data_IF_871423585083
#
_entry.id   IF_871423585083
#
_cell.length_a   1.000
_cell.length_b   1.000
_cell.length_c   1.000
_cell.angle_alpha   90.00
_cell.angle_beta   90.00
_cell.angle_gamma   90.00
#
_symmetry.space_group_name_H-M   'P 1'
#
loop_
_entity.id
_entity.type
_entity.pdbx_description
1 polymer ?
#
# COMPACT_ATOMS: atom_id res chain seq x y z
N UNK A 1 1.56 40.76 -0.63
CA UNK A 1 0.40 40.67 -0.18
C UNK A 1 0.30 40.23 0.80
N UNK A 2 -0.67 40.66 2.46
CA UNK A 2 -0.57 40.19 3.65
C UNK A 2 -1.06 38.73 3.72
N UNK A 3 -0.21 38.28 4.65
CA UNK A 3 -0.89 36.50 4.24
C UNK A 3 -1.99 36.74 5.51
N UNK A 4 -2.29 37.48 6.46
CA UNK A 4 -3.65 38.23 6.78
C UNK A 4 -5.06 38.23 6.01
N UNK A 5 -4.87 38.86 4.89
CA UNK A 5 -6.00 39.01 3.81
C UNK A 5 -6.38 37.66 3.28
N UNK A 6 -5.45 36.70 2.73
CA UNK A 6 -5.58 35.39 2.26
C UNK A 6 -6.62 34.26 2.92
N UNK A 7 -7.03 34.64 3.67
CA UNK A 7 -7.83 33.99 5.01
C UNK A 7 -9.22 33.90 4.69
N UNK A 8 -9.69 34.65 4.07
CA UNK A 8 -11.40 34.88 3.38
C UNK A 8 -11.74 35.43 2.73
N UNK A 9 -11.84 33.50 2.16
CA UNK A 9 -12.53 33.20 1.58
C UNK A 9 -12.98 31.35 2.34
N UNK A 10 -13.12 31.37 3.63
CA UNK A 10 -13.61 30.50 4.18
C UNK A 10 -14.80 30.35 4.05
N UNK A 11 -15.43 29.66 2.73
CA UNK A 11 -16.99 29.34 2.71
C UNK A 11 -16.86 27.81 3.42
N UNK A 12 -18.10 27.80 3.62
CA UNK A 12 -18.21 26.07 4.03
C UNK A 12 -17.98 25.60 3.41
N UNK A 13 -17.84 25.04 2.12
CA UNK A 13 -17.50 24.42 0.83
C UNK A 13 -16.22 24.24 0.73
N UNK A 14 -14.86 24.61 1.32
CA UNK A 14 -13.88 24.54 1.05
C UNK A 14 -13.29 23.30 2.37
N UNK A 15 -14.25 23.30 3.07
CA UNK A 15 -13.95 22.39 4.39
C UNK A 15 -14.72 20.76 3.56
N UNK A 16 -15.45 20.81 2.95
CA UNK A 16 -15.91 19.25 2.89
C UNK A 16 -15.65 19.35 1.27
N UNK A 17 -14.94 20.49 0.07
CA UNK A 17 -14.23 19.81 -0.77
C UNK A 17 -12.35 20.86 -0.84
N UNK A 18 -11.44 20.57 -0.46
CA UNK A 18 -10.26 20.90 0.15
C UNK A 18 -9.41 21.50 -1.35
N UNK A 19 -9.50 20.31 -2.87
CA UNK A 19 -9.69 20.95 -3.67
C UNK A 19 -9.76 22.68 -4.21
N UNK A 20 -11.33 22.94 -3.97
CA UNK A 20 -11.60 24.29 -4.43
C UNK A 20 -10.64 25.45 -3.26
N UNK A 21 -9.64 25.05 -2.26
CA UNK A 21 -8.97 26.39 -1.66
C UNK A 21 -7.72 26.03 -2.68
N UNK A 22 -6.94 25.04 -2.98
CA UNK A 22 -5.12 24.62 -3.31
C UNK A 22 -5.86 25.22 -5.24
N UNK A 23 -6.98 24.50 -5.53
CA UNK A 23 -6.64 25.35 -7.30
C UNK A 23 -6.58 26.77 -7.70
N UNK A 24 -7.24 27.10 -7.29
CA UNK A 24 -6.60 28.86 -7.77
C UNK A 24 -5.51 29.72 -7.27
N UNK A 25 -4.32 28.58 -6.66
CA UNK A 25 -3.35 28.70 -6.30
C UNK A 25 -2.18 28.49 -7.33
N UNK A 26 -2.63 27.06 -7.88
CA UNK A 26 -2.36 26.52 -9.16
C UNK A 26 -1.82 27.47 -10.67
N UNK A 27 -0.52 27.66 -10.51
CA UNK A 27 -0.19 28.48 -11.62
C UNK A 27 1.36 27.64 -12.55
N UNK A 28 1.49 28.56 -13.76
CA UNK A 28 2.43 27.17 -15.03
C UNK A 28 3.90 26.76 -13.54
N UNK A 29 4.34 27.41 -12.80
CA UNK A 29 5.37 27.61 -11.98
C UNK A 29 5.40 25.76 -11.06
N UNK A 30 4.47 25.93 -10.42
CA UNK A 30 3.82 25.05 -9.80
C UNK A 30 3.27 23.89 -10.54
N UNK A 31 2.43 24.00 -11.42
CA UNK A 31 1.64 22.71 -12.42
C UNK A 31 3.14 21.85 -12.60
N UNK A 32 3.98 22.65 -13.34
CA UNK A 32 5.46 21.72 -14.00
C UNK A 32 5.95 21.10 -12.59
N UNK A 33 6.44 21.70 -11.62
CA UNK A 33 6.99 21.18 -10.45
C UNK A 33 5.79 19.76 -9.49
N UNK A 34 4.62 19.70 -9.82
CA UNK A 34 3.77 18.95 -9.16
C UNK A 34 3.54 18.04 -10.11
N UNK A 35 3.70 18.33 -11.45
CA UNK A 35 3.77 17.78 -12.84
C UNK A 35 4.98 16.23 -12.33
N UNK A 36 5.68 16.76 -12.22
CA UNK A 36 7.25 16.51 -11.95
C UNK A 36 6.98 15.29 -11.25
N UNK A 37 6.59 15.80 -9.57
CA UNK A 37 6.66 15.13 -8.78
C UNK A 37 5.94 14.04 -8.45
N UNK A 38 4.37 14.38 -8.85
CA UNK A 38 3.52 13.16 -8.98
C UNK A 38 3.82 11.96 -10.04
N UNK A 39 4.44 12.38 -11.22
CA UNK A 39 5.28 11.40 -12.52
C UNK A 39 6.10 10.69 -11.51
N UNK A 40 6.92 11.34 -10.58
CA UNK A 40 8.01 10.43 -9.98
C UNK A 40 7.52 9.79 -8.88
N UNK A 41 6.46 10.15 -8.42
CA UNK A 41 5.85 9.37 -6.99
C UNK A 41 4.81 8.05 -7.93
N UNK A 42 4.04 8.25 -9.06
CA UNK A 42 3.61 7.26 -9.52
C UNK A 42 4.30 6.20 -10.41
N UNK A 43 5.60 6.76 -10.62
CA UNK A 43 6.74 5.55 -10.97
C UNK A 43 7.05 4.72 -10.27
N UNK A 44 7.50 4.98 -8.75
CA UNK A 44 7.33 4.90 -7.57
C UNK A 44 6.41 3.43 -7.14
N UNK A 45 5.05 4.40 -7.21
CA UNK A 45 4.26 3.61 -6.45
C UNK A 45 3.66 2.17 -7.68
N UNK A 46 3.73 2.26 -8.90
CA UNK A 46 3.57 0.95 -9.48
C UNK A 46 3.78 -0.17 -9.00
N UNK A 47 5.44 -0.37 -9.20
CA UNK A 47 5.87 -2.09 -8.84
C UNK A 47 5.78 -1.67 -7.64
N UNK A 48 5.27 -0.75 -6.46
CA UNK A 48 4.84 -0.94 -4.60
C UNK A 48 3.71 -1.67 -5.05
N UNK A 49 3.10 -1.18 -5.45
CA UNK A 49 1.55 -1.83 -5.64
C UNK A 49 1.14 -2.92 -5.69
N UNK A 50 1.90 -3.14 -6.70
CA UNK A 50 1.83 -4.78 -7.37
C UNK A 50 2.41 -5.48 -6.32
N UNK A 51 3.48 -5.09 -5.61
CA UNK A 51 3.79 -6.05 -4.68
C UNK A 51 3.04 -6.30 -3.16
N UNK A 52 1.73 -4.79 -2.80
CA UNK A 52 1.49 -4.55 -1.83
C UNK A 52 0.35 -5.42 -2.20
N UNK A 53 -0.16 -5.50 -3.27
CA UNK A 53 -1.34 -7.02 -3.69
C UNK A 53 -0.75 -7.90 -3.16
N UNK A 54 0.20 -8.69 -3.36
CA UNK A 54 0.26 -9.74 -3.03
C UNK A 54 0.75 -10.34 -1.64
N UNK A 55 1.36 -9.17 -1.30
CA UNK A 55 0.76 -9.07 0.59
C UNK A 55 -0.60 -9.20 1.36
N UNK A 56 -1.79 -8.98 0.21
CA UNK A 56 -3.17 -9.23 0.92
C UNK A 56 -3.38 -10.26 0.13
N UNK A 57 -2.76 -11.03 -0.45
CA UNK A 57 -3.63 -12.45 -0.63
C UNK A 57 -4.07 -12.39 -2.03
N UNK A 58 -4.12 -10.84 -2.54
CA UNK A 58 -4.75 -10.74 -4.00
C UNK A 58 -4.05 -10.95 -5.08
N UNK A 59 -4.38 -11.31 -6.33
CA UNK A 59 -3.51 -10.94 -7.96
C UNK A 59 -2.70 -9.62 -7.92
N UNK A 60 -1.53 -9.30 -8.13
CA UNK A 60 -1.00 -8.52 -8.30
C UNK A 60 -1.91 -7.10 -8.79
N UNK A 61 -2.37 -7.38 -9.87
CA UNK A 61 -3.26 -5.94 -10.77
C UNK A 61 -3.95 -5.27 -10.13
N UNK A 62 -4.39 -6.15 -8.50
CA UNK A 62 -5.50 -5.29 -7.45
C UNK A 62 -5.13 -4.02 -6.94
N UNK A 63 -3.65 -4.20 -6.84
CA UNK A 63 -2.55 -3.04 -6.15
C UNK A 63 -2.63 -1.74 -7.46
N UNK A 64 -2.59 -1.93 -8.28
CA UNK A 64 -3.03 -0.79 -9.65
C UNK A 64 -4.42 -0.40 -9.57
N UNK A 65 -5.08 -1.47 -9.25
CA UNK A 65 -6.65 -0.89 -8.85
C UNK A 65 -6.56 -0.11 -7.45
N UNK A 66 -6.41 -0.41 -6.34
CA UNK A 66 -6.11 0.07 -5.42
C UNK A 66 -5.71 1.18 -5.63
N UNK A 67 -4.63 1.66 -6.21
CA UNK A 67 -3.40 3.37 -6.58
C UNK A 67 -4.33 3.83 -7.32
N UNK A 68 -5.83 3.75 -7.96
CA UNK A 68 -6.12 4.45 -8.98
C UNK A 68 -7.26 5.25 -8.40
N UNK A 69 -8.38 4.76 -8.10
CA UNK A 69 -9.31 5.66 -7.24
C UNK A 69 -9.47 6.21 -6.05
N UNK A 70 -8.22 5.51 -4.63
CA UNK A 70 -8.29 6.28 -4.27
C UNK A 70 -6.93 7.42 -3.98
N UNK A 71 -6.40 7.41 -4.77
CA UNK A 71 -5.28 8.44 -4.88
C UNK A 71 -5.86 9.47 -5.55
N UNK A 72 -6.43 9.81 -6.29
CA UNK A 72 -7.46 10.41 -6.84
C UNK A 72 -8.31 11.00 -6.10
N UNK A 73 -9.22 10.46 -5.00
CA UNK A 73 -10.12 10.95 -4.38
C UNK A 73 -9.20 11.39 -2.97
N UNK A 74 -8.00 10.79 -2.66
CA UNK A 74 -7.19 11.35 -1.71
C UNK A 74 -6.76 12.55 -1.84
N UNK A 75 -5.93 12.78 -3.49
CA UNK A 75 -5.43 13.94 -4.01
C UNK A 75 -6.69 15.47 -3.74
N UNK A 76 -7.81 15.03 -4.40
CA UNK A 76 -9.63 15.77 -3.84
C UNK A 76 -9.67 16.63 -3.07
N UNK A 77 -9.64 15.30 -1.90
CA UNK A 77 -10.52 15.62 -0.63
C UNK A 77 -9.50 15.21 0.63
N UNK A 78 -8.07 15.58 0.29
CA UNK A 78 -7.22 15.42 1.03
C UNK A 78 -7.15 16.42 1.94
N UNK A 79 -6.58 17.10 2.96
CA UNK A 79 -6.18 18.50 3.44
C UNK A 79 -4.75 18.81 3.35
N UNK A 80 -4.10 17.98 3.01
CA UNK A 80 -2.56 17.77 2.84
C UNK A 80 -2.56 17.86 1.33
N UNK A 81 -1.82 18.73 0.86
CA UNK A 81 -1.45 18.71 -0.08
C UNK A 81 -0.03 18.03 -1.03
N UNK A 82 0.57 17.50 -0.18
CA UNK A 82 1.55 16.65 -0.46
C UNK A 82 1.80 14.99 0.09
N UNK A 83 0.27 14.79 0.55
CA UNK A 83 -0.12 13.31 1.41
C UNK A 83 -0.40 12.34 -0.05
N UNK A 84 0.41 11.77 -0.47
CA UNK A 84 -0.11 10.69 -1.30
C UNK A 84 -0.62 9.60 -0.87
N UNK A 85 -1.83 8.94 -1.02
CA UNK A 85 -2.89 8.03 -0.63
C UNK A 85 -1.98 6.91 -1.39
N UNK A 86 -2.53 5.41 -1.24
CA UNK A 86 -2.39 4.23 -2.23
C UNK A 86 -2.16 2.90 -0.77
N UNK A 87 -2.16 1.86 -1.72
CA UNK A 87 -2.09 0.90 -0.33
C UNK A 87 -0.44 0.67 0.34
N UNK A 88 -0.50 0.32 1.51
CA UNK A 88 0.51 -0.51 2.60
C UNK A 88 0.83 -1.59 2.67
N UNK A 89 1.73 -1.87 2.87
CA UNK A 89 2.05 -3.22 3.38
C UNK A 89 1.75 -3.67 4.57
N UNK A 90 1.76 -3.13 5.39
CA UNK A 90 1.02 -3.27 6.74
C UNK A 90 -0.38 -3.88 6.84
N UNK A 91 -1.15 -2.85 6.33
CA UNK A 91 -3.05 -3.22 6.13
C UNK A 91 -3.12 -4.41 5.29
N UNK A 92 -2.43 -4.61 3.93
CA UNK A 92 -1.96 -5.71 3.30
C UNK A 92 -2.28 -6.21 4.15
N UNK A 93 -1.43 -6.48 4.85
CA UNK A 93 -0.54 -7.96 5.45
C UNK A 93 -1.87 -8.23 6.72
N UNK A 94 -2.51 -7.33 7.23
CA UNK A 94 -3.36 -7.12 8.03
C UNK A 94 -4.80 -7.54 7.51
N UNK A 95 -5.13 -7.27 6.54
CA UNK A 95 -6.47 -7.44 5.43
C UNK A 95 -6.08 -9.19 4.75
N UNK A 96 -5.18 -9.77 4.84
CA UNK A 96 -4.96 -10.93 4.38
C UNK A 96 -5.40 -12.11 5.74
N UNK A 97 -4.17 -11.54 6.65
CA UNK A 97 -4.44 -12.28 7.73
C UNK A 97 -5.57 -12.14 8.54
N UNK A 98 -6.50 -10.92 8.22
CA UNK A 98 -8.05 -11.25 9.10
C UNK A 98 -8.80 -12.34 7.86
N UNK A 99 -9.15 -12.21 6.60
CA UNK A 99 -9.40 -12.71 5.45
C UNK A 99 -9.11 -14.08 6.02
N UNK A 100 -8.19 -14.32 5.95
CA UNK A 100 -7.67 -15.71 5.90
C UNK A 100 -8.36 -16.93 6.85
N UNK A 101 -9.17 -16.37 7.87
CA UNK A 101 -9.74 -17.08 9.13
C UNK A 101 -11.24 -17.38 8.87
N UNK A 102 -11.83 -16.56 7.44
CA UNK A 102 -13.43 -16.75 6.91
C UNK A 102 -13.02 -17.60 5.81
N UNK A 103 -11.83 -17.09 4.60
CA UNK A 103 -11.25 -18.05 3.27
C UNK A 103 -10.15 -18.48 3.20
N UNK A 104 -9.84 -19.70 1.93
CA UNK A 104 -8.50 -20.02 1.70
C UNK A 104 -8.30 -18.96 0.94
N UNK A 105 -6.60 -18.90 0.77
CA UNK A 105 -6.11 -18.35 -0.24
C UNK A 105 -6.36 -18.35 -1.55
N UNK A 106 -6.27 -17.13 -2.64
CA UNK A 106 -6.10 -17.27 -3.81
C UNK A 106 -7.90 -17.95 -4.45
N UNK A 107 -8.84 -18.10 -3.42
CA UNK A 107 -10.02 -18.57 -3.78
C UNK A 107 -10.98 -17.26 -4.02
N UNK A 108 -11.93 -16.97 -4.91
CA UNK A 108 -12.80 -16.01 -5.65
C UNK A 108 -13.37 -15.33 -4.16
N UNK A 109 -13.85 -15.95 -2.99
CA UNK A 109 -13.92 -16.08 -1.76
C UNK A 109 -13.28 -15.08 -0.95
N UNK A 110 -11.86 -15.43 -1.33
CA UNK A 110 -11.25 -14.92 -0.15
C UNK A 110 -11.03 -13.53 -0.62
N UNK A 111 -10.92 -13.51 -2.50
CA UNK A 111 -10.92 -11.67 -2.94
C UNK A 111 -12.29 -11.08 -2.69
N UNK A 112 -13.29 -11.34 -2.67
CA UNK A 112 -14.63 -10.86 -2.32
C UNK A 112 -14.28 -10.26 -1.06
N UNK A 113 -13.99 -11.25 -0.01
CA UNK A 113 -13.61 -10.61 1.50
C UNK A 113 -12.68 -9.32 1.21
N UNK A 114 -11.55 -9.80 0.86
CA UNK A 114 -10.41 -8.58 0.90
C UNK A 114 -11.09 -6.72 0.35
N UNK A 115 -12.14 -7.27 -0.77
CA UNK A 115 -12.61 -5.83 -0.98
C UNK A 115 -13.68 -5.62 -0.11
N UNK A 116 -14.54 -6.35 0.56
CA UNK A 116 -15.51 -6.05 2.02
C UNK A 116 -15.19 -5.77 3.04
N UNK A 117 -13.42 -6.14 3.12
CA UNK A 117 -12.86 -5.76 4.02
C UNK A 117 -12.64 -4.20 4.18
N UNK A 118 -12.01 -4.06 3.06
CA UNK A 118 -11.92 -2.65 2.49
C UNK A 118 -12.93 -1.91 2.19
N UNK A 119 -14.13 -2.21 2.22
CA UNK A 119 -15.59 -1.41 2.47
C UNK A 119 -15.74 -1.52 3.79
N UNK A 120 -15.16 -2.15 4.82
CA UNK A 120 -15.88 -1.81 5.78
C UNK A 120 -14.90 -1.26 6.52
N UNK A 121 -13.58 -1.21 6.46
CA UNK A 121 -12.52 -0.06 6.85
C UNK A 121 -12.89 1.40 6.63
N UNK A 122 -12.95 1.33 5.27
CA UNK A 122 -13.39 2.52 4.73
C UNK A 122 -14.51 2.97 5.34
N UNK A 123 -15.87 2.60 5.80
CA UNK A 123 -16.98 3.32 6.32
C UNK A 123 -16.77 3.34 7.81
N UNK A 124 -15.75 2.78 8.42
CA UNK A 124 -14.90 3.02 9.91
C UNK A 124 -14.54 4.21 9.64
N UNK A 125 -13.23 4.54 8.68
CA UNK A 125 -12.87 5.70 8.58
C UNK A 125 -13.67 6.78 8.02
N UNK A 126 -14.37 6.90 7.55
CA UNK A 126 -15.94 7.91 7.43
C UNK A 126 -16.17 8.36 8.71
N UNK A 127 -16.78 7.21 9.29
CA UNK A 127 -17.51 7.33 10.88
C UNK A 127 -16.47 7.95 12.02
N UNK A 128 -14.87 7.43 11.50
CA UNK A 128 -13.94 8.19 12.42
C UNK A 128 -14.06 9.76 12.06
N UNK A 129 -13.84 10.08 10.85
CA UNK A 129 -14.30 11.09 10.18
C UNK A 129 -14.86 12.56 10.57
N UNK A 130 -16.43 11.49 10.36
CA UNK A 130 -17.39 12.39 10.85
C UNK A 130 -17.73 12.92 12.24
N UNK A 131 -17.44 11.61 13.05
CA UNK A 131 -17.14 11.70 14.69
C UNK A 131 -15.89 12.68 14.93
N UNK A 132 -15.20 13.19 14.36
CA UNK A 132 -13.95 14.31 14.30
C UNK A 132 -12.93 13.43 15.24
N UNK A 133 -12.75 12.22 15.19
CA UNK A 133 -11.82 11.34 15.88
C UNK A 133 -10.75 11.39 16.07
N UNK A 134 -9.83 12.79 15.17
CA UNK A 134 -8.65 12.98 15.41
C UNK A 134 -7.88 12.78 16.54
N UNK A 135 -8.50 13.27 17.79
CA UNK A 135 -7.68 12.77 19.25
C UNK A 135 -7.81 11.18 19.05
N UNK A 136 -7.85 10.58 18.59
CA UNK A 136 -7.71 9.04 18.84
C UNK A 136 -5.96 8.89 18.89
N UNK A 137 -5.30 9.54 18.32
CA UNK A 137 -3.87 9.47 17.75
C UNK A 137 -2.57 9.71 18.94
N UNK A 138 -3.81 10.57 20.00
CA UNK A 138 -3.07 11.42 21.35
C UNK A 138 -3.14 10.09 22.46
N UNK A 139 -4.02 8.71 22.00
CA UNK A 139 -3.88 7.73 22.75
C UNK A 139 -2.77 6.42 22.56
N UNK A 140 -2.51 6.81 21.80
CA UNK A 140 -1.23 5.87 21.20
C UNK A 140 0.44 6.13 21.28
N UNK A 141 0.72 5.42 22.70
CA UNK A 141 2.17 5.52 22.72
C UNK A 141 3.31 5.37 21.65
N UNK A 142 4.02 6.40 21.79
CA UNK A 142 5.36 6.49 21.34
C UNK A 142 5.85 4.35 20.99
N UNK A 143 6.50 4.56 22.51
CA UNK A 143 6.47 2.84 22.59
C UNK A 143 5.64 1.99 21.52
N UNK A 144 4.33 2.15 21.58
CA UNK A 144 3.52 0.95 20.92
C UNK A 144 3.75 0.85 19.66
N UNK A 145 3.73 2.25 19.14
CA UNK A 145 3.85 2.62 17.65
C UNK A 145 5.47 1.52 17.28
N UNK A 146 6.43 2.27 18.55
CA UNK A 146 7.76 1.89 17.73
C UNK A 146 8.00 -0.16 17.71
N UNK A 147 7.02 -0.67 18.76
CA UNK A 147 7.21 -1.60 18.88
C UNK A 147 6.53 -2.49 17.75
N UNK A 148 5.10 -1.89 17.22
CA UNK A 148 4.65 -2.31 15.96
C UNK A 148 5.04 -2.26 14.32
N UNK A 149 6.04 -0.84 14.29
CA UNK A 149 6.40 -1.13 12.98
C UNK A 149 7.52 -1.79 13.23
N UNK A 150 8.56 -1.78 14.53
CA UNK A 150 9.08 -3.28 13.84
C UNK A 150 9.20 -4.51 13.96
N UNK A 151 7.89 -4.96 14.98
CA UNK A 151 7.01 -6.06 14.44
C UNK A 151 6.76 -6.55 13.14
N UNK A 152 6.06 -5.11 12.37
CA UNK A 152 5.28 -5.48 10.90
C UNK A 152 6.86 -5.33 9.96
N UNK A 153 8.24 -4.65 10.33
CA UNK A 153 9.01 -4.49 9.19
C UNK A 153 9.73 -6.21 9.35
N UNK A 154 9.91 -6.51 10.79
CA UNK A 154 10.53 -8.28 10.56
C UNK A 154 8.70 -9.17 9.88
N UNK A 155 7.94 -9.27 9.88
CA UNK A 155 7.04 -9.76 9.40
C UNK A 155 7.03 -9.49 7.69
N UNK A 156 6.93 -8.67 7.65
CA UNK A 156 7.08 -8.33 5.49
C UNK A 156 9.05 -8.77 5.65
N UNK A 157 9.54 -8.82 6.01
CA UNK A 157 10.95 -9.08 5.68
C UNK A 157 11.23 -10.74 5.49
N UNK A 158 10.45 -11.44 6.44
CA UNK A 158 10.45 -12.82 6.70
C UNK A 158 9.16 -13.22 5.47
N UNK A 159 8.15 -12.72 5.23
CA UNK A 159 7.01 -12.83 4.11
C UNK A 159 7.36 -13.03 2.68
N UNK A 160 8.86 -12.47 2.59
CA UNK A 160 9.29 -12.35 1.29
C UNK A 160 10.18 -13.33 0.94
N UNK A 161 10.27 -14.38 2.35
CA UNK A 161 11.67 -15.48 1.88
C UNK A 161 10.59 -16.27 1.09
N UNK A 162 9.75 -16.80 1.09
CA UNK A 162 9.38 -18.18 0.05
C UNK A 162 9.59 -17.65 -1.43
N UNK A 163 9.10 -16.11 -1.48
CA UNK A 163 9.06 -15.74 -3.15
C UNK A 163 10.40 -15.70 -3.37
N UNK A 164 11.58 -14.96 -2.71
CA UNK A 164 12.81 -14.52 -2.62
C UNK A 164 13.56 -16.28 -3.20
N UNK A 165 12.72 -17.58 -2.68
CA UNK A 165 13.79 -18.62 -2.55
C UNK A 165 13.03 -19.82 -3.74
N UNK A 166 12.16 -19.11 -4.17
CA UNK A 166 11.17 -19.59 -5.05
C UNK A 166 10.20 -20.58 -4.93
N UNK A 167 9.65 -20.77 -3.53
CA UNK A 167 9.33 -21.60 -3.08
C UNK A 167 7.50 -21.55 -3.23
N UNK A 168 6.54 -22.33 -3.33
CA UNK A 168 5.36 -22.42 -3.59
C UNK A 168 4.92 -23.05 -2.25
N UNK A 169 4.99 -22.37 -1.47
CA UNK A 169 4.48 -22.79 0.08
C UNK A 169 2.59 -22.69 0.54
N UNK A 170 1.72 -23.61 0.96
CA UNK A 170 0.37 -22.79 1.74
C UNK A 170 0.33 -21.98 2.73
N UNK A 171 0.44 -20.78 2.36
CA UNK A 171 0.31 -20.37 3.80
C UNK A 171 -0.55 -20.77 4.72
N UNK A 172 -0.23 -21.28 6.39
CA UNK A 172 -1.38 -21.32 6.97
C UNK A 172 -1.64 -20.22 7.83
N UNK A 173 -2.16 -20.77 8.95
CA UNK A 173 -3.15 -19.85 9.52
C UNK A 173 -2.00 -19.03 10.86
N UNK A 174 -1.01 -19.37 10.85
CA UNK A 174 0.24 -19.35 11.76
C UNK A 174 1.21 -19.10 10.99
N UNK A 175 1.86 -17.46 11.17
CA UNK A 175 2.38 -17.13 10.67
C UNK A 175 4.38 -17.68 10.86
N UNK A 176 4.09 -18.06 12.31
CA UNK A 176 5.45 -18.68 12.80
C UNK A 176 5.72 -20.22 12.19
N UNK A 177 4.83 -20.81 11.94
CA UNK A 177 4.94 -22.36 11.34
C UNK A 177 4.81 -22.11 9.40
N UNK A 178 4.81 -21.20 9.16
CA UNK A 178 5.16 -20.58 7.65
C UNK A 178 6.26 -20.41 7.60
N UNK A 179 7.16 -19.67 8.27
CA UNK A 179 8.50 -19.44 8.58
C UNK A 179 9.41 -20.67 8.90
N UNK A 180 9.05 -21.57 9.52
CA UNK A 180 9.45 -22.79 9.67
C UNK A 180 9.35 -23.44 8.92
N UNK A 181 8.10 -23.73 8.17
CA UNK A 181 8.25 -24.67 7.08
C UNK A 181 9.00 -23.93 5.71
N UNK A 182 9.60 -22.79 5.58
CA UNK A 182 9.85 -22.18 4.75
C UNK A 182 11.45 -22.67 5.04
N UNK A 183 12.24 -22.97 6.49
CA UNK A 183 13.64 -23.75 6.13
C UNK A 183 13.45 -24.93 6.08
N UNK A 184 12.58 -25.45 6.69
CA UNK A 184 12.62 -27.20 6.65
C UNK A 184 12.82 -27.37 5.03
N UNK A 185 11.80 -26.87 3.64
CA UNK A 185 11.85 -27.03 2.49
C UNK A 185 13.14 -25.96 1.80
N UNK A 186 14.01 -25.55 2.51
CA UNK A 186 14.96 -24.45 2.00
C UNK A 186 15.84 -25.19 0.58
N UNK A 187 16.43 -26.56 1.08
CA UNK A 187 16.42 -27.22 0.03
C UNK A 187 15.42 -27.79 -1.25
N UNK A 188 14.29 -27.27 -1.74
CA UNK A 188 13.49 -27.10 -2.83
C UNK A 188 13.96 -25.43 -2.92
N UNK A 189 14.70 -25.10 -2.77
CA UNK A 189 14.94 -23.40 -3.13
C UNK A 189 14.78 -23.50 -4.87
N UNK A 190 14.47 -22.95 -5.63
CA UNK A 190 14.60 -22.42 -6.74
C UNK A 190 15.56 -21.73 -7.08
N UNK A 191 17.73 -21.97 -7.35
CA UNK A 191 18.81 -21.11 -7.68
C UNK A 191 18.40 -20.02 -8.81
N UNK A 192 17.87 -19.74 -9.39
CA UNK A 192 17.17 -19.05 -9.94
C UNK A 192 16.49 -17.47 -9.54
N UNK A 193 15.56 -17.54 -8.93
CA UNK A 193 14.84 -17.01 -8.00
C UNK A 193 15.51 -16.64 -6.64
N UNK A 194 16.11 -17.24 -5.90
CA UNK A 194 17.15 -16.45 -5.11
C UNK A 194 17.94 -15.48 -5.66
N UNK A 195 19.18 -16.04 -6.67
CA UNK A 195 19.55 -15.17 -7.58
C UNK A 195 19.06 -13.74 -7.54
N UNK A 196 17.48 -13.81 -8.37
CA UNK A 196 17.14 -13.05 -8.63
C UNK A 196 16.72 -12.00 -7.36
N UNK A 197 16.40 -12.36 -6.50
CA UNK A 197 16.04 -11.96 -5.20
C UNK A 197 17.40 -11.13 -5.16
N UNK A 198 18.28 -11.89 -4.70
CA UNK A 198 19.65 -10.90 -4.25
C UNK A 198 20.62 -9.77 -4.87
N UNK A 199 20.28 -10.29 -6.20
CA UNK A 199 20.91 -9.36 -7.37
C UNK A 199 20.15 -8.32 -7.44
N UNK A 200 18.65 -8.13 -7.42
CA UNK A 200 17.63 -6.88 -7.02
C UNK A 200 18.23 -6.56 -5.93
N UNK A 201 18.19 -6.82 -4.41
CA UNK A 201 18.30 -6.15 -3.52
C UNK A 201 19.54 -5.33 -3.13
N UNK A 202 21.03 -5.99 -3.51
CA UNK A 202 22.21 -5.63 -4.74
C UNK A 202 22.05 -4.46 -5.46
N UNK A 203 21.29 -4.48 -6.52
CA UNK A 203 20.98 -3.24 -7.32
C UNK A 203 20.56 -2.12 -6.44
N UNK A 204 19.54 -2.76 -6.22
CA UNK A 204 18.50 -1.40 -5.45
C UNK A 204 19.95 -0.94 -4.33
N UNK A 205 20.10 -1.29 -3.41
CA UNK A 205 21.32 -0.90 -2.43
C UNK A 205 22.73 -0.45 -3.19
N UNK A 206 22.80 -0.67 -4.45
CA UNK A 206 23.52 0.20 -5.29
C UNK A 206 23.47 1.59 -5.59
N UNK A 207 22.28 1.24 -6.85
CA UNK A 207 21.58 2.44 -6.93
C UNK A 207 20.90 3.86 -5.79
N UNK A 208 20.84 2.91 -4.20
CA UNK A 208 20.49 3.83 -3.30
C UNK A 208 21.76 4.91 -2.95
N UNK A 209 22.78 4.30 -2.87
CA UNK A 209 24.12 4.38 -2.71
C UNK A 209 24.64 5.40 -3.62
N UNK A 210 24.83 5.17 -4.82
CA UNK A 210 25.51 6.07 -6.40
C UNK A 210 24.45 6.83 -6.42
N UNK A 211 23.51 6.63 -7.28
CA UNK A 211 22.52 7.51 -7.94
C UNK A 211 20.85 7.71 -6.86
N UNK A 212 21.08 8.36 -5.85
CA UNK A 212 19.68 8.27 -4.68
C UNK A 212 18.68 8.96 -5.27
N UNK A 213 18.65 9.80 -6.38
CA UNK A 213 17.57 10.60 -7.69
C UNK A 213 17.05 9.97 -8.20
N UNK A 214 17.59 8.66 -8.64
CA UNK A 214 16.92 7.61 -9.90
C UNK A 214 15.69 6.63 -9.08
N UNK A 215 14.45 6.44 -9.81
CA UNK A 215 13.49 5.38 -8.99
C UNK A 215 14.29 4.07 -8.87
N UNK A 216 14.90 3.79 -8.45
CA UNK A 216 15.56 2.57 -8.42
C UNK A 216 14.25 1.20 -7.95
N UNK A 217 13.27 1.89 -7.42
CA UNK A 217 12.71 -0.03 -7.00
C UNK A 217 12.24 -0.14 -8.93
N UNK A 218 11.79 1.02 -9.81
CA UNK A 218 11.29 0.82 -10.90
C UNK A 218 12.11 0.63 -11.81
N UNK A 219 13.52 0.90 -11.72
CA UNK A 219 14.98 0.56 -12.69
C UNK A 219 15.35 -1.04 -12.50
N UNK A 220 14.83 -1.44 -11.10
CA UNK A 220 15.64 -3.04 -10.76
C UNK A 220 14.21 -3.71 -11.87
N UNK A 221 13.04 -3.57 -11.35
CA UNK A 221 12.04 -4.30 -11.48
C UNK A 221 11.87 -4.15 -13.04
N UNK A 222 12.32 -2.82 -14.10
CA UNK A 222 11.99 -2.65 -15.55
C UNK A 222 13.37 -3.94 -15.59
N UNK A 223 14.62 -3.65 -15.25
CA UNK A 223 15.65 -4.62 -15.83
C UNK A 223 15.52 -6.11 -15.42
N UNK A 224 14.98 -6.60 -13.80
CA UNK A 224 14.58 -7.77 -14.19
C UNK A 224 13.68 -8.58 -14.25
N UNK A 225 12.72 -7.70 -14.80
CA UNK A 225 11.24 -8.50 -16.00
C UNK A 225 11.92 -8.72 -17.33
N UNK A 226 13.13 -7.70 -17.73
CA UNK A 226 13.93 -7.41 -18.91
C UNK A 226 14.49 -9.35 -19.22
N UNK A 227 14.87 -9.29 -18.04
CA UNK A 227 16.07 -10.11 -18.04
C UNK A 227 15.33 -11.64 -17.66
N UNK A 228 14.50 -11.97 -16.91
CA UNK A 228 13.92 -12.42 -16.46
C UNK A 228 13.33 -13.24 -18.04
N UNK A 229 12.44 -12.20 -18.92
CA UNK A 229 11.97 -12.55 -20.52
C UNK A 229 12.71 -13.26 -21.40
N UNK A 230 14.41 -12.33 -21.33
CA UNK A 230 15.43 -13.26 -21.93
C UNK A 230 15.46 -14.69 -21.74
N UNK A 231 15.85 -14.62 -20.58
CA UNK A 231 16.19 -16.08 -20.08
C UNK A 231 15.30 -16.96 -20.00
N UNK A 232 13.92 -16.79 -20.46
CA UNK A 232 12.52 -17.61 -20.19
C UNK A 232 12.37 -18.07 -18.63
N UNK A 233 12.32 -17.25 -17.86
CA UNK A 233 12.59 -17.62 -16.58
C UNK A 233 11.38 -18.43 -15.87
N UNK A 234 10.19 -17.72 -16.28
CA UNK A 234 8.92 -18.70 -16.33
C UNK A 234 9.23 -20.13 -16.73
N UNK A 235 9.83 -20.39 -17.83
CA UNK A 235 9.56 -21.64 -18.18
C UNK A 235 10.55 -22.77 -17.74
N UNK A 236 11.61 -21.86 -16.79
CA UNK A 236 12.52 -22.94 -16.13
C UNK A 236 12.28 -22.92 -14.87
N UNK A 237 10.39 -22.72 -14.13
CA UNK A 237 9.91 -23.07 -13.13
C UNK A 237 9.75 -21.43 -12.30
N UNK A 238 10.51 -20.76 -12.70
CA UNK A 238 10.84 -19.52 -12.20
C UNK A 238 9.30 -19.02 -11.80
N UNK A 239 8.58 -18.06 -10.81
CA UNK A 239 7.08 -17.86 -10.46
C UNK A 239 7.80 -16.18 -10.47
N UNK A 240 6.18 -15.78 -11.99
CA UNK A 240 6.37 -14.33 -12.46
C UNK A 240 5.17 -13.56 -12.27
N UNK A 241 4.92 -12.96 -12.03
CA UNK A 241 3.34 -11.77 -11.83
C UNK A 241 2.57 -12.75 -12.68
N UNK A 242 2.43 -13.10 -14.10
CA UNK A 242 1.70 -13.45 -14.89
C UNK A 242 1.25 -12.68 -15.59
N UNK A 243 0.11 -12.77 -15.95
CA UNK A 243 -0.86 -11.72 -17.27
C UNK A 243 -1.08 -11.16 -16.44
N UNK A 244 -1.35 -9.49 -16.55
CA UNK A 244 -2.24 -8.45 -16.50
C UNK A 244 -3.49 -7.83 -17.31
N UNK A 245 -4.65 -8.17 -16.59
CA UNK A 245 -5.96 -7.79 -17.55
C UNK A 245 -5.96 -6.02 -18.13
N UNK A 246 -5.90 -6.15 -18.92
CA UNK A 246 -6.64 -4.66 -19.44
C UNK A 246 -7.84 -4.32 -19.53
N UNK A 247 -7.86 -3.15 -19.33
CA UNK A 247 -9.47 -2.56 -18.76
C UNK A 247 -9.16 -2.27 -17.26
N UNK A 248 -10.37 -1.17 -17.28
CA UNK A 248 -10.71 -1.00 -15.71
C UNK A 248 -11.53 -2.07 -15.49
N UNK A 249 -11.20 -2.23 -13.58
CA UNK A 249 -12.26 -3.04 -12.94
C UNK A 249 -13.72 -2.85 -13.23
N UNK A 250 -14.43 -3.77 -13.26
CA UNK A 250 -15.97 -3.91 -13.37
C UNK A 250 -16.26 -3.66 -11.65
N UNK A 251 -17.21 -2.37 -11.70
CA UNK A 251 -17.88 -2.47 -10.62
C UNK A 251 -18.85 -3.08 -10.20
N UNK A 252 -18.31 -4.16 -8.63
CA UNK A 252 -19.25 -5.29 -8.85
C UNK A 252 -19.77 -5.05 -6.96
N UNK A 253 -20.54 -5.36 -6.36
CA UNK A 253 -20.51 -5.26 -4.69
C UNK A 253 -20.17 -6.71 -4.20
N UNK A 254 -19.32 -6.54 -3.32
CA UNK A 254 -18.76 -7.97 -2.54
C UNK A 254 -20.30 -8.41 -1.64
N UNK A 255 -20.02 -9.54 -2.33
CA UNK A 255 -21.02 -10.37 -1.42
C UNK A 255 -21.16 -10.17 0.16
N UNK A 256 -22.33 -9.06 0.16
CA UNK A 256 -22.97 -8.61 1.58
C UNK A 256 -23.68 -9.90 2.49
N UNK A 257 -22.65 -10.91 3.14
CA UNK A 257 -22.90 -11.83 3.68
C UNK A 257 -22.83 -11.15 5.04
N UNK A 258 -23.80 -11.30 6.06
CA UNK A 258 -24.40 -10.34 7.27
C UNK A 258 -23.19 -11.21 8.74
N UNK A 259 -23.53 -12.68 8.29
CA UNK A 259 -22.56 -12.95 8.94
C UNK A 259 -21.43 -12.84 9.41
N UNK A 260 -20.67 -12.91 8.26
CA UNK A 260 -19.40 -12.92 7.85
C UNK A 260 -19.06 -11.31 7.86
N UNK A 261 -19.56 -10.56 7.79
CA UNK A 261 -19.37 -9.18 7.85
C UNK A 261 -19.11 -8.43 8.93
N UNK A 262 -20.17 -9.32 10.10
CA UNK A 262 -20.28 -8.60 11.58
C UNK A 262 -18.71 -9.55 11.68
N UNK A 263 -18.61 -11.03 11.67
CA UNK A 263 -17.00 -11.33 11.52
C UNK A 263 -15.95 -10.39 12.07
N UNK A 264 -15.92 -9.82 10.60
CA UNK A 264 -14.81 -9.15 10.44
C UNK A 264 -14.72 -7.68 10.85
N UNK A 265 -15.54 -6.85 11.64
CA UNK A 265 -16.06 -5.83 11.94
C UNK A 265 -14.51 -5.12 13.00
N UNK A 266 -14.75 -6.10 14.19
CA UNK A 266 -13.27 -6.02 14.69
C UNK A 266 -12.08 -5.86 14.21
N UNK A 267 -12.06 -6.48 13.15
CA UNK A 267 -10.62 -6.18 11.90
C UNK A 267 -10.66 -5.25 11.28
N UNK A 268 -11.58 -4.91 11.03
CA UNK A 268 -11.82 -3.65 9.87
C UNK A 268 -11.76 -2.66 10.59
N UNK A 269 -12.17 -2.30 11.80
CA UNK A 269 -12.10 -0.83 12.83
C UNK A 269 -9.99 -1.10 13.09
N UNK A 270 -9.62 -2.34 13.80
CA UNK A 270 -8.38 -2.28 13.58
C UNK A 270 -7.82 -1.69 12.62
N UNK A 271 -7.82 -2.27 10.95
CA UNK A 271 -7.55 -1.65 9.74
C UNK A 271 -8.01 -0.20 9.88
N UNK A 272 -8.66 0.30 10.07
CA UNK A 272 -9.63 1.84 10.25
C UNK A 272 -8.14 2.67 10.87
N UNK A 273 -8.67 2.37 12.14
CA UNK A 273 -7.56 3.19 12.76
C UNK A 273 -6.23 2.96 12.31
N UNK A 274 -5.38 2.04 12.12
CA UNK A 274 -3.79 1.85 11.69
C UNK A 274 -3.85 2.69 10.44
N UNK A 275 -4.74 2.71 9.32
CA UNK A 275 -4.71 3.47 8.31
C UNK A 275 -4.56 4.81 8.16
N UNK A 276 -5.80 4.96 8.98
CA UNK A 276 -6.02 6.50 9.40
C UNK A 276 -4.54 7.43 10.44
N UNK A 277 -4.30 6.65 11.03
CA UNK A 277 -3.22 7.08 11.70
C UNK A 277 -1.58 7.40 10.94
N UNK A 278 -1.64 6.10 9.46
CA UNK A 278 -0.21 6.07 8.99
C UNK A 278 -0.65 7.29 7.86
N UNK A 279 -1.97 7.75 7.58
CA UNK A 279 -1.84 9.25 7.38
C UNK A 279 -2.06 9.91 7.95
N UNK A 280 -2.00 10.24 8.83
CA UNK A 280 -2.15 11.48 9.71
C UNK A 280 -0.98 11.83 10.19
N UNK A 281 0.11 11.16 10.34
CA UNK A 281 1.54 11.02 11.27
C UNK A 281 2.33 11.74 9.99
N UNK A 282 2.41 10.64 8.46
CA UNK A 282 2.70 11.13 7.34
C UNK A 282 2.29 12.78 7.45
N UNK A 283 0.86 13.11 6.86
CA UNK A 283 0.51 14.47 7.10
C UNK A 283 1.38 15.39 7.91
N UNK A 284 0.95 14.84 8.89
CA UNK A 284 2.01 16.07 10.41
C UNK A 284 3.67 15.74 10.42
N UNK A 285 3.99 15.10 9.87
CA UNK A 285 5.68 15.14 9.73
C UNK A 285 6.01 16.16 8.02
N UNK A 286 5.14 15.63 7.61
CA UNK A 286 5.16 17.14 6.17
C UNK A 286 5.00 18.32 6.94
N UNK A 287 4.03 18.52 7.01
CA UNK A 287 3.75 19.77 8.09
C UNK A 287 4.78 20.31 8.55
N UNK A 288 5.00 19.81 9.56
CA UNK A 288 6.61 20.13 10.40
C UNK A 288 7.57 20.58 9.69
N UNK A 289 8.04 19.23 8.36
CA UNK A 289 8.70 19.70 7.59
C UNK A 289 8.91 21.14 6.58
N UNK A 290 7.62 21.35 6.28
CA UNK A 290 7.27 22.32 5.53
C UNK A 290 6.79 23.53 6.23
N UNK A 291 6.71 23.60 7.23
CA UNK A 291 6.12 24.81 8.37
C UNK A 291 4.73 25.33 8.03
N UNK A 292 3.96 24.28 7.46
CA UNK A 292 2.56 24.77 7.08
C UNK A 292 1.48 24.01 8.29
N UNK A 293 0.12 24.79 8.57
CA UNK A 293 -1.06 23.38 9.29
C UNK A 293 -1.14 22.50 8.25
N UNK A 294 -1.95 21.75 9.17
CA UNK A 294 -2.25 20.14 8.48
C UNK A 294 -3.65 19.57 9.32
#
# INVERSE_FOLDING_TARGET
MDPAELHRANTGWTRFLPFLGWLPEVNRTTLKADFIAGLTVALVAIPQSLAYAQLAGVPAYYGLYASLLPVIVGALLGSSPALSTGPVAMTSLLTAASVMTLASYGTEQFYAYVILMALLSGLFQIGLGVGRMGVLINFLSYPVLRGFINAAAIIIALSQLPAMLGLQLKNSTHFLSDVLHVVEHANLMHTLSLTFGVASLVLLALIKKFTPRLPGVLIVVTLATYISYLIGFEADGGVVVGVIPQGLPSLSMPPMDWGVSMQMLPAAFVIAIISFMEAMSSSKIIAIKTRTQW
#
